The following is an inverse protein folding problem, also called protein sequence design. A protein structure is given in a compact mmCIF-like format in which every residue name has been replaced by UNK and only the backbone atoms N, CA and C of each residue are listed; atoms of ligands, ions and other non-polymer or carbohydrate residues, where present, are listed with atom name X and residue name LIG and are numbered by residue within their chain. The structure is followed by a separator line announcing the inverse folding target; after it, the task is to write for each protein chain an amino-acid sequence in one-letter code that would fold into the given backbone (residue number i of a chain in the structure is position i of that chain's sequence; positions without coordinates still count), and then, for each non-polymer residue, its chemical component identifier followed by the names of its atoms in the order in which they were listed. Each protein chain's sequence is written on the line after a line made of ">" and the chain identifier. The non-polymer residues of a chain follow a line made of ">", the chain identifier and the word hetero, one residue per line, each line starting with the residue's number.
data_IF_211223372053
#
_entry.id   IF_211223372053
#
_cell.length_a   1.000
_cell.length_b   1.000
_cell.length_c   1.000
_cell.angle_alpha   90.00
_cell.angle_beta   90.00
_cell.angle_gamma   90.00
#
_symmetry.space_group_name_H-M   'P 1'
#
loop_
_entity.id
_entity.type
_entity.pdbx_description
1 polymer ?
#
# COMPACT_ATOMS: atom_id res chain seq x y z
N UNK A 1 -17.59 31.68 -44.65
CA UNK A 1 -16.89 31.98 -43.60
C UNK A 1 -17.64 31.34 -41.79
N UNK A 2 -17.26 29.95 -41.98
CA UNK A 2 -17.57 29.70 -40.38
C UNK A 2 -16.72 29.08 -40.02
N UNK A 3 -15.72 30.07 -39.28
CA UNK A 3 -14.95 28.73 -38.51
C UNK A 3 -15.22 27.66 -37.87
N UNK A 4 -14.18 26.60 -37.91
CA UNK A 4 -14.53 25.11 -36.94
C UNK A 4 -13.91 25.78 -35.78
N UNK A 5 -14.18 25.17 -34.28
CA UNK A 5 -13.51 25.28 -33.11
C UNK A 5 -13.01 24.23 -33.05
N UNK A 6 -11.74 24.32 -32.20
CA UNK A 6 -11.07 23.85 -32.77
C UNK A 6 -11.68 22.80 -31.33
N UNK A 7 -12.00 21.46 -31.54
CA UNK A 7 -12.23 19.86 -30.70
C UNK A 7 -10.71 19.72 -30.27
N UNK A 8 -10.91 20.43 -28.63
CA UNK A 8 -10.00 20.16 -27.60
C UNK A 8 -9.75 18.63 -27.47
N UNK A 9 -8.69 18.71 -27.40
CA UNK A 9 -8.38 16.79 -27.38
C UNK A 9 -8.90 16.64 -26.33
N UNK A 10 -10.14 15.92 -25.67
CA UNK A 10 -10.32 15.21 -24.89
C UNK A 10 -9.66 13.84 -25.03
N UNK A 11 -8.36 14.05 -23.73
CA UNK A 11 -7.49 12.96 -23.19
C UNK A 11 -8.14 11.85 -22.98
N UNK A 12 -7.38 10.67 -23.91
CA UNK A 12 -8.74 9.64 -23.63
C UNK A 12 -8.37 9.07 -22.10
N UNK A 13 -9.91 9.24 -21.80
CA UNK A 13 -10.14 9.06 -20.21
C UNK A 13 -9.37 7.06 -20.33
N UNK A 14 -8.41 7.15 -19.65
CA UNK A 14 -7.49 5.50 -19.80
C UNK A 14 -8.25 5.11 -18.02
N UNK A 15 -9.20 4.10 -18.76
CA UNK A 15 -9.85 3.40 -17.71
C UNK A 15 -9.18 2.90 -16.51
N UNK A 16 -9.93 3.22 -15.61
CA UNK A 16 -9.33 3.58 -14.13
C UNK A 16 -8.36 1.86 -14.03
N UNK A 17 -8.71 1.04 -14.60
CA UNK A 17 -8.30 -0.54 -14.46
C UNK A 17 -6.77 -0.78 -15.20
N UNK A 18 -6.45 0.64 -15.90
CA UNK A 18 -5.54 -0.06 -17.12
C UNK A 18 -4.02 1.69 -16.40
N UNK A 19 -5.10 2.36 -15.77
CA UNK A 19 -3.70 3.33 -14.59
C UNK A 19 -3.84 2.40 -13.62
N UNK A 20 -4.14 1.65 -12.64
CA UNK A 20 -4.33 0.54 -11.32
C UNK A 20 -3.43 -0.47 -11.92
N UNK A 21 -3.31 -1.10 -13.31
CA UNK A 21 -2.83 -2.43 -13.93
C UNK A 21 -0.78 -2.01 -14.09
N UNK A 22 -1.15 -0.07 -14.67
CA UNK A 22 0.45 0.66 -14.42
C UNK A 22 1.19 0.87 -13.42
N UNK A 23 0.32 1.16 -12.42
CA UNK A 23 1.00 1.31 -11.38
C UNK A 23 1.04 0.80 -10.43
N UNK A 24 0.92 -0.95 -10.40
CA UNK A 24 1.41 -2.23 -10.16
C UNK A 24 2.66 -3.01 -10.87
N UNK A 25 2.72 -2.24 -12.24
CA UNK A 25 3.60 -2.68 -13.26
C UNK A 25 5.50 -1.55 -12.46
N UNK A 26 4.67 -0.18 -12.29
CA UNK A 26 5.52 0.22 -11.59
C UNK A 26 6.01 -0.06 -10.22
N UNK A 27 5.11 -0.65 -9.09
CA UNK A 27 5.31 -2.06 -7.94
C UNK A 27 5.97 -3.15 -8.33
N UNK A 28 6.22 -3.35 -10.01
CA UNK A 28 6.47 -4.96 -10.21
C UNK A 28 8.17 -4.64 -9.73
N UNK A 29 9.28 -3.84 -9.39
CA UNK A 29 10.22 -3.71 -8.65
C UNK A 29 10.38 -4.27 -7.40
N UNK A 30 10.71 -4.67 -6.45
CA UNK A 30 11.73 -4.92 -5.01
C UNK A 30 11.60 -3.66 -4.72
N UNK A 31 12.46 -2.88 -5.54
CA UNK A 31 12.66 -1.64 -4.63
C UNK A 31 11.72 -0.59 -4.94
N UNK A 32 10.74 -1.02 -5.57
CA UNK A 32 9.43 0.34 -5.72
C UNK A 32 8.56 -0.07 -4.31
N UNK A 33 8.79 -1.51 -4.14
CA UNK A 33 7.76 -2.06 -2.77
C UNK A 33 8.57 -1.44 -1.24
N UNK A 34 10.00 -2.29 -1.48
CA UNK A 34 10.86 -1.57 -0.17
C UNK A 34 10.49 0.30 0.02
N UNK A 35 10.74 0.93 -0.97
CA UNK A 35 10.66 2.34 -0.95
C UNK A 35 9.08 2.64 -0.68
N UNK A 36 8.06 2.02 -1.22
CA UNK A 36 6.69 2.45 -0.89
C UNK A 36 6.30 2.24 0.84
N UNK A 37 6.86 0.72 1.03
CA UNK A 37 6.87 0.19 2.52
C UNK A 37 7.93 1.75 3.52
N UNK A 38 8.89 1.85 3.72
CA UNK A 38 9.57 2.80 3.88
C UNK A 38 8.99 4.23 4.30
N UNK A 39 8.02 4.50 2.87
CA UNK A 39 7.01 5.60 2.76
C UNK A 39 6.01 5.40 3.92
N UNK A 40 5.16 4.27 3.78
CA UNK A 40 4.20 3.70 4.87
C UNK A 40 4.72 3.43 6.52
N UNK A 41 5.96 3.08 6.69
CA UNK A 41 6.22 3.20 7.98
C UNK A 41 6.36 4.56 8.57
N UNK A 42 7.13 5.53 7.55
CA UNK A 42 7.00 6.79 8.20
C UNK A 42 5.95 7.48 8.37
N UNK A 43 4.78 7.44 7.76
CA UNK A 43 3.46 8.48 7.44
C UNK A 43 2.41 7.86 8.09
N UNK A 44 2.16 6.61 8.16
CA UNK A 44 1.26 5.39 9.02
C UNK A 44 1.24 5.68 10.48
N UNK A 45 -0.18 5.83 11.06
CA UNK A 45 -0.02 5.99 12.68
C UNK A 45 0.30 4.65 13.12
N UNK A 46 1.51 4.34 13.65
CA UNK A 46 1.02 2.88 14.08
C UNK A 46 1.11 2.82 15.82
N UNK A 47 0.33 1.80 15.92
CA UNK A 47 -0.05 1.23 17.42
C UNK A 47 1.13 0.15 18.21
N UNK A 48 0.77 0.11 19.51
CA UNK A 48 1.63 -1.02 20.16
C UNK A 48 0.50 -2.08 20.69
N UNK A 49 0.60 -3.24 20.61
CA UNK A 49 0.03 -4.11 21.07
C UNK A 49 1.25 -4.77 22.26
N UNK A 50 0.34 -4.39 23.62
CA UNK A 50 0.81 -5.02 25.22
C UNK A 50 0.26 -6.55 24.83
N UNK A 51 1.62 -7.13 24.91
CA UNK A 51 1.53 -8.64 25.25
C UNK A 51 1.71 -8.98 26.65
N UNK A 52 1.28 -9.91 27.40
CA UNK A 52 1.68 -9.95 29.15
C UNK A 52 2.56 -10.77 29.38
N UNK A 53 3.59 -10.98 28.22
CA UNK A 53 4.82 -11.61 28.43
C UNK A 53 6.02 -11.06 27.48
N UNK A 54 6.33 -10.22 27.33
CA UNK A 54 7.26 -9.49 26.32
C UNK A 54 7.37 -10.02 24.60
N UNK A 55 6.55 -8.78 24.70
CA UNK A 55 7.23 -8.20 22.76
C UNK A 55 6.13 -7.37 22.15
N UNK A 56 6.58 -6.24 22.36
CA UNK A 56 5.53 -5.20 21.53
C UNK A 56 5.64 -4.95 19.85
N UNK A 57 4.24 -5.45 19.91
CA UNK A 57 4.01 -5.25 18.81
C UNK A 57 3.31 -4.50 18.07
N UNK A 58 4.39 -3.39 17.15
CA UNK A 58 3.90 -2.65 16.34
C UNK A 58 3.26 -2.81 15.30
N UNK A 59 1.90 -2.13 14.88
CA UNK A 59 1.10 -2.42 14.02
C UNK A 59 0.14 -1.49 12.84
N UNK A 60 -0.60 -1.23 11.88
CA UNK A 60 -1.06 -0.13 11.70
C UNK A 60 -2.42 -0.82 10.92
N UNK A 61 -3.76 0.28 11.45
CA UNK A 61 -4.68 -0.24 10.89
C UNK A 61 -4.88 -0.60 9.64
N UNK A 62 -5.42 -1.34 9.16
CA UNK A 62 -5.76 -1.34 7.44
C UNK A 62 -6.13 -0.28 7.01
N UNK A 63 -7.03 0.10 7.51
CA UNK A 63 -7.79 1.94 7.39
C UNK A 63 -6.98 2.69 6.41
N UNK A 64 -5.68 3.10 8.07
CA UNK A 64 -4.90 3.95 8.10
C UNK A 64 -3.74 3.68 6.51
N UNK A 65 -3.98 2.20 6.07
CA UNK A 65 -3.22 2.04 4.89
C UNK A 65 -4.04 2.38 3.98
N UNK A 66 -4.95 1.90 3.55
CA UNK A 66 -5.87 2.66 2.64
C UNK A 66 -5.96 4.14 2.31
N UNK A 67 -6.22 4.42 3.69
CA UNK A 67 -6.54 5.90 3.32
C UNK A 67 -4.89 6.80 3.38
N UNK A 68 -3.81 6.57 3.10
CA UNK A 68 -2.35 6.55 2.70
C UNK A 68 -1.81 6.28 1.44
N UNK A 69 -2.70 5.42 0.92
CA UNK A 69 -2.75 5.14 -0.61
C UNK A 69 -3.37 5.78 -1.00
N UNK A 70 -4.52 6.09 -1.00
CA UNK A 70 -5.64 6.78 -1.57
C UNK A 70 -5.01 8.80 -1.49
N UNK A 71 -4.22 8.60 -0.48
CA UNK A 71 -3.97 10.33 0.04
C UNK A 71 -2.61 10.17 -0.90
N UNK A 72 -1.96 9.50 -1.40
CA UNK A 72 -0.42 9.78 -2.18
C UNK A 72 -1.00 9.01 -3.51
N UNK A 73 -2.07 9.05 -3.94
CA UNK A 73 -2.11 8.60 -5.47
C UNK A 73 -1.91 7.68 -6.02
N UNK A 74 -2.14 6.61 -5.33
CA UNK A 74 -1.03 5.01 -5.58
C UNK A 74 -2.18 4.63 -6.13
N UNK A 75 -3.64 5.14 -5.87
CA UNK A 75 -4.68 4.43 -5.97
C UNK A 75 -5.86 5.50 -5.70
N UNK A 76 -7.12 5.12 -6.49
CA UNK A 76 -8.14 5.65 -6.82
C UNK A 76 -9.29 5.50 -6.09
N UNK A 77 -9.60 4.43 -5.97
CA UNK A 77 -10.92 3.64 -5.21
C UNK A 77 -10.39 2.77 -3.84
N UNK A 78 -11.24 2.32 -2.97
CA UNK A 78 -11.04 1.55 -2.09
C UNK A 78 -10.52 0.12 -1.91
N UNK A 79 -11.51 -0.42 -3.65
CA UNK A 79 -11.61 -1.72 -3.68
C UNK A 79 -9.87 -1.85 -4.07
N UNK A 80 -9.10 -0.88 -5.05
CA UNK A 80 -7.53 -0.68 -5.67
C UNK A 80 -6.72 -0.34 -4.47
N UNK A 81 -7.44 0.15 -3.16
CA UNK A 81 -6.32 0.15 -1.97
C UNK A 81 -6.63 -1.29 -1.49
N UNK A 82 -7.66 -2.29 -1.21
CA UNK A 82 -7.40 -3.71 -0.78
C UNK A 82 -6.64 -4.18 -1.69
N UNK A 83 -6.49 -4.22 -2.77
CA UNK A 83 -6.02 -5.07 -4.02
C UNK A 83 -4.37 -4.71 -3.29
N UNK A 84 -3.99 -3.30 -3.44
CA UNK A 84 -2.80 -2.91 -3.35
C UNK A 84 -2.23 -4.12 -1.34
N UNK A 85 -3.02 -3.58 -0.60
CA UNK A 85 -2.86 -4.47 0.42
C UNK A 85 -2.75 -5.93 0.00
N UNK A 86 -3.49 -6.52 -0.30
CA UNK A 86 -3.55 -7.87 -0.42
C UNK A 86 -2.21 -7.96 -1.12
N UNK A 87 -1.82 -7.34 -2.44
CA UNK A 87 -0.47 -7.64 -2.68
C UNK A 87 0.65 -7.37 -1.99
N UNK A 88 0.73 -6.36 -0.88
CA UNK A 88 1.96 -5.56 -0.13
C UNK A 88 2.02 -7.38 0.98
N UNK A 89 0.67 -7.64 1.65
CA UNK A 89 0.87 -8.93 2.37
C UNK A 89 1.30 -10.25 1.59
N UNK A 90 0.64 -10.55 0.20
CA UNK A 90 1.57 -11.39 -0.78
C UNK A 90 3.04 -11.26 -1.15
N UNK A 91 3.88 -10.19 -1.14
CA UNK A 91 5.19 -9.69 -1.17
C UNK A 91 5.67 -10.36 0.30
N UNK A 92 4.92 -10.48 1.22
CA UNK A 92 5.42 -10.22 2.41
C UNK A 92 6.04 -9.31 2.95
N UNK A 93 5.51 -7.89 2.67
CA UNK A 93 5.91 -7.07 2.96
C UNK A 93 5.12 -6.51 4.20
N UNK A 94 3.80 -7.12 4.10
CA UNK A 94 3.32 -6.46 5.55
C UNK A 94 2.32 -8.02 6.05
N UNK A 95 1.93 -8.58 7.44
CA UNK A 95 1.35 -9.60 7.53
C UNK A 95 0.08 -8.99 8.28
N UNK A 96 -1.28 -9.80 8.66
CA UNK A 96 -1.84 -9.37 9.23
C UNK A 96 -1.72 -10.06 11.04
N UNK A 97 -1.78 -9.70 11.61
CA UNK A 97 -1.82 -9.62 13.05
C UNK A 97 -2.50 -10.92 13.75
N UNK A 98 -3.90 -11.23 12.97
CA UNK A 98 -4.04 -12.68 13.73
C UNK A 98 -3.79 -13.51 12.11
N UNK A 99 -3.40 -14.91 12.58
CA UNK A 99 -2.67 -15.85 11.28
C UNK A 99 -3.92 -15.76 10.32
N UNK A 100 -5.38 -16.29 10.81
CA UNK A 100 -6.54 -16.03 9.90
C UNK A 100 -6.28 -15.03 9.51
N UNK A 101 -6.44 -14.09 9.83
CA UNK A 101 -6.72 -12.73 9.02
C UNK A 101 -6.18 -12.61 7.63
N UNK A 102 -6.86 -11.80 6.82
CA UNK A 102 -6.33 -11.45 5.44
C UNK A 102 -6.72 -9.72 5.39
N UNK A 103 -6.10 -8.68 4.75
CA UNK A 103 -6.24 -7.39 4.45
C UNK A 103 -7.89 -7.17 3.90
N UNK A 104 -9.12 -6.09 4.60
CA UNK A 104 -8.53 -5.16 5.25
C UNK A 104 -8.26 -5.40 6.94
N UNK A 105 -7.77 -6.77 7.59
CA UNK A 105 -7.73 -6.84 8.87
C UNK A 105 -6.19 -5.61 9.68
N UNK A 106 -6.32 -6.02 10.90
CA UNK A 106 -5.17 -4.99 11.46
C UNK A 106 -3.75 -5.97 11.09
N UNK A 107 -2.85 -5.05 10.58
CA UNK A 107 -1.61 -5.92 10.15
C UNK A 107 -0.28 -5.53 10.66
N UNK A 108 1.08 -5.90 10.50
CA UNK A 108 2.27 -5.35 10.89
C UNK A 108 3.18 -5.64 9.71
N UNK A 109 4.24 -4.81 9.72
CA UNK A 109 5.62 -4.85 8.83
C UNK A 109 5.90 -6.25 9.19
N UNK A 110 6.52 -7.14 8.23
CA UNK A 110 7.81 -7.95 8.44
C UNK A 110 8.96 -7.18 8.38
N UNK A 111 9.29 -6.27 7.75
CA UNK A 111 10.27 -5.28 7.48
C UNK A 111 10.39 -4.55 8.65
N UNK A 112 11.21 -5.62 10.00
CA UNK A 112 11.94 -4.94 10.95
C UNK A 112 13.29 -3.97 10.44
N UNK A 113 13.03 -3.19 10.45
CA UNK A 113 14.75 -2.00 10.91
C UNK A 113 15.36 -2.91 10.35
N UNK A 114 16.41 -2.17 8.98
CA UNK A 114 17.61 -2.74 8.46
C UNK A 114 18.66 -3.13 9.47
N UNK A 115 18.32 -2.63 10.88
CA UNK A 115 19.44 -2.57 12.36
C UNK A 115 18.93 -4.50 13.27
N UNK A 116 17.97 -5.29 12.39
CA UNK A 116 17.79 -6.56 13.37
C UNK A 116 18.05 -7.83 12.30
N UNK A 117 19.42 -7.74 11.49
CA UNK A 117 19.64 -9.09 11.52
C UNK A 117 19.80 -9.69 12.92
N UNK A 118 19.52 -10.40 13.68
CA UNK A 118 18.98 -11.92 13.88
C UNK A 118 19.94 -12.70 13.74
N UNK A 119 21.23 -12.48 14.07
CA UNK A 119 22.91 -13.53 13.56
C UNK A 119 21.89 -15.02 14.32
N UNK A 120 21.84 -15.95 13.17
CA UNK A 120 21.84 -17.44 13.70
C UNK A 120 22.99 -18.03 12.92
#
# INVERSE_FOLDING_TARGET
>A
EENPVPAGELEPDVPLNVKFIHQIHFLSSADSISALVARMVAEIPMHTLLRVFSNHVSYFRASEAMHFFLRIGIVHSYEEAVLLGQFLQLTGAIQPLNPRGEFPSAVKFIFSNPGSVEEH
#
